data_IF_810931487641
#
_entry.id   IF_810931487641
#
_cell.length_a   1.000
_cell.length_b   1.000
_cell.length_c   1.000
_cell.angle_alpha   90.00
_cell.angle_beta   90.00
_cell.angle_gamma   90.00
#
_symmetry.space_group_name_H-M   'P 1'
#
loop_
_entity.id
_entity.type
_entity.pdbx_description
1 polymer ?
#
# COMPACT_ATOMS: atom_id res chain seq x y z
N UNK A 1 -7.77 27.53 -17.66
CA UNK A 1 -7.60 26.01 -17.31
C UNK A 1 -6.28 25.74 -17.09
N UNK A 2 -6.56 24.94 -16.24
CA UNK A 2 -4.86 24.58 -15.76
C UNK A 2 -3.98 23.84 -16.41
N UNK A 3 -3.14 23.80 -17.09
CA UNK A 3 -2.09 23.38 -17.84
C UNK A 3 -1.96 21.72 -17.01
N UNK A 4 -1.95 21.52 -15.91
CA UNK A 4 -1.57 20.21 -15.16
C UNK A 4 -2.87 19.05 -16.21
N UNK A 5 -3.96 19.40 -15.84
CA UNK A 5 -5.10 18.64 -16.49
C UNK A 5 -4.81 18.41 -18.17
N UNK A 6 -4.16 19.26 -19.02
CA UNK A 6 -4.41 19.32 -20.05
C UNK A 6 -4.01 18.25 -20.81
N UNK A 7 -2.35 17.78 -20.03
CA UNK A 7 -1.26 17.19 -20.65
C UNK A 7 -1.66 15.48 -19.71
N UNK A 8 -2.96 15.12 -18.92
CA UNK A 8 -2.90 14.31 -18.65
C UNK A 8 -3.10 13.25 -19.68
N UNK A 9 -2.54 11.84 -18.95
CA UNK A 9 -2.62 10.52 -19.87
C UNK A 9 -3.34 9.61 -18.96
N UNK A 10 -3.93 8.58 -19.74
CA UNK A 10 -4.47 7.78 -19.05
C UNK A 10 -3.12 6.39 -19.39
N UNK A 11 -2.77 5.78 -18.28
CA UNK A 11 -1.73 4.50 -18.57
C UNK A 11 -2.35 3.54 -18.40
N UNK A 12 -2.19 1.99 -18.41
CA UNK A 12 -2.19 0.98 -17.98
C UNK A 12 -0.90 0.05 -18.30
N UNK A 13 -0.70 -0.15 -17.15
CA UNK A 13 0.58 -1.17 -16.31
C UNK A 13 0.12 -2.11 -16.47
N UNK A 14 1.34 -3.38 -16.46
CA UNK A 14 1.25 -4.61 -15.88
C UNK A 14 2.91 -4.56 -15.13
N UNK A 15 2.39 -5.10 -14.06
CA UNK A 15 3.89 -4.71 -13.17
C UNK A 15 4.06 -5.84 -12.12
N UNK A 16 4.76 -6.43 -11.48
CA UNK A 16 5.24 -7.02 -10.23
C UNK A 16 5.74 -6.41 -9.25
N UNK A 17 5.38 -6.18 -8.06
CA UNK A 17 5.60 -5.32 -7.15
C UNK A 17 6.91 -6.41 -6.85
N UNK A 18 7.81 -5.78 -6.34
CA UNK A 18 8.70 -7.20 -5.54
C UNK A 18 9.32 -6.31 -4.25
N UNK A 19 9.22 -6.62 -3.22
CA UNK A 19 9.63 -6.04 -1.61
C UNK A 19 10.94 -6.83 -1.12
N UNK A 20 11.98 -6.67 -0.49
CA UNK A 20 12.99 -7.69 0.25
C UNK A 20 12.74 -8.17 1.65
N UNK A 21 13.22 -9.24 1.57
CA UNK A 21 13.12 -10.26 2.86
C UNK A 21 13.71 -9.92 3.82
N UNK A 22 13.86 -10.25 4.91
CA UNK A 22 14.93 -10.17 5.95
C UNK A 22 16.53 -10.32 5.55
N UNK A 23 16.84 -11.08 4.80
CA UNK A 23 18.23 -11.34 3.99
C UNK A 23 18.30 -10.43 2.85
N UNK A 24 17.38 -9.43 2.17
CA UNK A 24 17.81 -8.44 1.19
C UNK A 24 17.56 -9.30 -0.39
N UNK A 25 16.77 -10.30 -0.01
CA UNK A 25 16.27 -11.23 -1.40
C UNK A 25 15.02 -10.53 -1.38
N UNK A 26 15.05 -10.09 -3.28
CA UNK A 26 13.62 -9.70 -3.41
C UNK A 26 12.53 -10.81 -3.79
N UNK A 27 11.45 -10.86 -3.52
CA UNK A 27 10.51 -11.56 -3.40
C UNK A 27 8.99 -10.74 -4.28
N UNK A 28 8.04 -11.12 -4.77
CA UNK A 28 7.26 -11.00 -5.03
C UNK A 28 5.99 -10.34 -4.08
N UNK A 29 5.59 -9.40 -4.09
CA UNK A 29 4.42 -8.89 -2.80
C UNK A 29 2.68 -9.02 -3.43
N UNK A 30 2.92 -8.30 -5.11
CA UNK A 30 1.87 -8.53 -5.89
C UNK A 30 1.85 -8.36 -7.07
N UNK A 31 0.89 -8.32 -7.61
CA UNK A 31 1.09 -8.37 -9.58
C UNK A 31 -0.19 -7.98 -10.22
N UNK A 32 0.12 -7.02 -11.06
CA UNK A 32 -1.03 -6.45 -11.68
C UNK A 32 -1.06 -6.89 -13.06
N UNK A 33 -1.60 -8.49 -13.46
CA UNK A 33 -1.49 -9.10 -14.96
C UNK A 33 -2.05 -8.55 -15.98
N UNK A 34 -1.16 -8.46 -17.49
CA UNK A 34 -1.56 -7.78 -18.22
C UNK A 34 -3.33 -7.73 -18.56
N UNK A 35 -4.10 -9.06 -18.30
CA UNK A 35 -5.45 -9.37 -18.77
C UNK A 35 -6.08 -7.67 -17.73
N UNK A 36 -5.25 -7.92 -15.58
CA UNK A 36 -6.06 -7.26 -15.35
C UNK A 36 -4.93 -5.81 -14.97
N UNK A 37 -4.86 -4.97 -15.86
CA UNK A 37 -3.65 -4.11 -15.48
C UNK A 37 -4.10 -3.01 -14.37
N UNK A 38 -3.01 -2.73 -14.34
CA UNK A 38 -3.20 -1.33 -13.30
C UNK A 38 -3.62 0.22 -14.31
N UNK A 39 -4.69 0.61 -13.61
CA UNK A 39 -5.08 1.70 -14.76
C UNK A 39 -4.82 3.36 -13.95
N UNK A 40 -4.45 4.28 -14.36
CA UNK A 40 -4.51 5.66 -13.89
C UNK A 40 -4.16 6.77 -14.72
N UNK A 41 -4.83 7.89 -14.38
CA UNK A 41 -4.72 8.81 -15.25
C UNK A 41 -3.29 9.65 -14.39
N UNK A 42 -2.61 10.45 -14.98
CA UNK A 42 -1.27 11.25 -14.15
C UNK A 42 -1.94 12.62 -14.06
N UNK A 43 -1.37 13.15 -13.48
CA UNK A 43 -1.30 14.36 -12.95
C UNK A 43 -2.34 15.03 -11.40
N UNK A 44 -3.19 13.76 -10.99
CA UNK A 44 -4.21 13.67 -10.02
C UNK A 44 -3.70 13.29 -8.99
N UNK A 45 -2.47 13.02 -8.65
CA UNK A 45 -2.01 12.32 -7.34
C UNK A 45 -2.68 10.77 -7.01
N UNK A 46 -3.05 9.89 -7.97
CA UNK A 46 -3.71 8.81 -8.08
C UNK A 46 -2.92 8.20 -7.44
N UNK A 47 -1.76 7.95 -8.32
CA UNK A 47 -0.84 6.95 -7.81
C UNK A 47 0.48 7.63 -7.40
N UNK A 48 1.28 6.82 -7.12
CA UNK A 48 2.73 7.55 -5.83
C UNK A 48 3.52 8.07 -7.21
N UNK A 49 4.08 9.78 -6.71
CA UNK A 49 4.49 11.02 -7.46
C UNK A 49 5.89 9.86 -8.17
N UNK A 50 6.69 8.81 -7.30
CA UNK A 50 7.89 8.13 -8.15
C UNK A 50 7.53 7.23 -8.98
N UNK A 51 6.53 6.67 -8.79
CA UNK A 51 5.67 5.79 -9.68
C UNK A 51 5.75 6.64 -11.22
N UNK A 52 4.87 7.19 -10.87
CA UNK A 52 4.21 7.87 -12.03
C UNK A 52 5.50 8.91 -12.85
N UNK A 53 5.79 9.50 -12.25
CA UNK A 53 7.34 9.71 -13.14
C UNK A 53 8.32 9.18 -13.78
N UNK A 54 8.16 7.98 -13.08
CA UNK A 54 9.20 6.67 -13.73
C UNK A 54 8.10 6.36 -15.33
N UNK A 55 6.91 6.36 -15.21
CA UNK A 55 6.07 5.74 -16.00
C UNK A 55 5.45 6.92 -17.12
N UNK A 56 5.42 8.18 -16.72
CA UNK A 56 4.79 9.02 -17.88
C UNK A 56 5.03 9.12 -18.63
N UNK A 57 6.52 9.15 -19.17
CA UNK A 57 7.58 9.44 -20.58
C UNK A 57 7.62 8.06 -21.47
N UNK A 58 7.24 6.94 -20.99
CA UNK A 58 7.27 5.66 -21.91
C UNK A 58 6.09 5.79 -22.54
N UNK A 59 6.23 4.66 -23.68
CA UNK A 59 5.33 4.29 -24.59
C UNK A 59 4.99 2.88 -24.61
N UNK A 60 3.58 2.67 -25.48
CA UNK A 60 3.17 1.41 -25.02
C UNK A 60 3.78 0.23 -25.35
N UNK A 61 4.46 -0.90 -24.73
CA UNK A 61 5.53 -2.00 -24.83
C UNK A 61 6.48 -1.62 -24.33
N UNK A 62 6.71 -0.58 -23.86
CA UNK A 62 8.09 -0.29 -23.09
C UNK A 62 8.15 -0.76 -21.73
N UNK A 63 9.61 -1.70 -21.41
CA UNK A 63 9.35 -2.67 -20.24
C UNK A 63 10.23 -1.53 -19.20
N UNK A 64 10.19 -1.61 -18.07
CA UNK A 64 10.60 -0.67 -17.02
C UNK A 64 10.58 -1.56 -15.28
N UNK A 65 12.07 -0.93 -14.96
CA UNK A 65 12.06 -1.07 -13.83
C UNK A 65 12.58 -0.10 -12.81
N UNK A 66 12.52 0.12 -11.77
CA UNK A 66 12.67 0.69 -11.04
C UNK A 66 12.45 0.97 -9.39
N UNK A 67 13.25 1.34 -8.04
CA UNK A 67 13.08 0.91 -6.83
C UNK A 67 12.06 2.74 -6.71
N UNK A 68 11.38 2.62 -5.56
CA UNK A 68 10.98 3.54 -4.95
C UNK A 68 11.64 3.07 -3.47
N UNK A 69 12.81 4.45 -2.78
CA UNK A 69 12.93 4.25 -1.65
C UNK A 69 11.76 4.42 -0.61
N UNK A 70 11.94 4.10 0.64
CA UNK A 70 10.20 4.26 1.32
C UNK A 70 10.05 5.71 1.82
N UNK A 71 11.40 6.29 2.11
CA UNK A 71 10.58 7.94 2.46
C UNK A 71 10.23 8.72 0.99
N UNK A 72 10.19 7.89 0.04
CA UNK A 72 9.58 7.85 -1.24
C UNK A 72 8.08 7.82 -2.03
N UNK A 73 7.67 6.65 -1.11
CA UNK A 73 6.52 5.50 -0.98
C UNK A 73 5.86 5.75 0.37
N UNK A 74 5.72 4.98 1.30
CA UNK A 74 4.74 4.84 2.25
C UNK A 74 5.26 5.39 3.59
N UNK A 75 6.60 5.82 3.46
CA UNK A 75 7.28 6.25 4.54
C UNK A 75 8.00 5.53 5.49
N UNK A 76 8.28 5.94 6.61
CA UNK A 76 9.24 4.77 7.57
C UNK A 76 8.20 3.94 8.33
N UNK A 77 8.75 2.85 8.69
CA UNK A 77 8.08 1.90 10.09
C UNK A 77 7.73 2.89 11.14
N UNK A 78 7.15 3.18 11.85
CA UNK A 78 7.02 4.13 13.08
C UNK A 78 6.39 2.94 14.22
N UNK A 79 7.27 3.12 14.96
CA UNK A 79 7.41 1.95 16.60
C UNK A 79 5.74 2.73 17.36
N UNK A 80 5.63 3.75 17.15
CA UNK A 80 4.54 4.85 17.56
C UNK A 80 3.35 4.16 17.64
N UNK A 81 3.04 3.79 16.21
CA UNK A 81 1.89 3.21 15.50
C UNK A 81 1.14 2.01 16.14
N UNK A 82 2.57 1.26 17.01
CA UNK A 82 1.95 0.05 17.35
C UNK A 82 1.21 0.13 18.57
N UNK A 83 0.69 0.06 18.61
CA UNK A 83 -0.64 0.21 20.16
C UNK A 83 -0.67 -1.02 20.83
N UNK A 84 -1.11 -0.85 22.25
CA UNK A 84 -1.36 -1.87 22.83
C UNK A 84 -3.28 -1.12 23.60
N UNK A 85 -3.96 -2.05 23.09
CA UNK A 85 -5.26 -1.88 23.48
C UNK A 85 -5.71 -2.69 24.32
N UNK A 86 -6.59 -2.19 25.44
CA UNK A 86 -7.42 -3.10 26.56
C UNK A 86 -8.19 -4.10 25.50
N UNK A 87 -8.39 -5.17 26.24
CA UNK A 87 -9.44 -6.23 25.55
C UNK A 87 -10.47 -5.96 25.68
N UNK A 88 -11.05 -5.06 26.69
CA UNK A 88 -12.13 -4.95 27.05
C UNK A 88 -13.04 -3.75 25.65
N UNK A 89 -12.19 -3.13 24.91
CA UNK A 89 -12.53 -2.55 23.53
C UNK A 89 -13.48 -3.43 22.42
N UNK A 90 -13.23 -4.74 22.68
CA UNK A 90 -13.16 -5.65 21.82
C UNK A 90 -14.59 -6.53 22.24
N UNK A 91 -15.16 -6.43 23.20
CA UNK A 91 -16.19 -6.75 23.65
C UNK A 91 -17.40 -7.30 22.58
N UNK A 92 -18.35 -7.88 22.43
CA UNK A 92 -19.17 -8.60 21.95
C UNK A 92 -20.73 -9.25 22.66
N UNK A 93 -21.13 -8.50 23.44
CA UNK A 93 -22.61 -9.49 24.39
C UNK A 93 -21.48 -9.23 25.46
N UNK A 94 -20.57 -8.69 25.84
CA UNK A 94 -19.52 -8.52 27.47
C UNK A 94 -18.60 -9.93 26.94
N UNK A 95 -19.14 -10.33 25.80
CA UNK A 95 -17.53 -11.59 25.76
C UNK A 95 -16.18 -11.03 24.56
N UNK A 96 -15.29 -11.15 25.00
CA UNK A 96 -14.27 -11.08 23.90
C UNK A 96 -14.67 -11.57 22.17
N UNK A 97 -14.44 -10.65 21.09
CA UNK A 97 -14.53 -10.88 19.83
C UNK A 97 -13.29 -11.93 19.70
N UNK A 98 -13.35 -13.44 20.29
CA UNK A 98 -12.03 -13.99 19.51
C UNK A 98 -12.08 -14.16 18.40
N UNK A 99 -13.31 -14.34 17.50
CA UNK A 99 -13.69 -14.99 16.18
C UNK A 99 -12.41 -13.85 15.05
N UNK A 100 -13.14 -12.73 15.76
CA UNK A 100 -12.43 -11.51 14.44
C UNK A 100 -11.17 -11.03 15.20
N UNK A 101 -11.26 -11.05 16.51
CA UNK A 101 -9.68 -10.23 17.31
C UNK A 101 -8.63 -11.57 17.45
N UNK A 102 -7.87 -11.61 16.47
CA UNK A 102 -6.56 -12.81 16.45
C UNK A 102 -5.53 -12.38 15.86
N UNK A 103 -4.27 -12.67 15.99
CA UNK A 103 -2.82 -12.69 14.82
C UNK A 103 -4.06 -12.36 13.70
N UNK A 104 -3.01 -11.76 12.68
CA UNK A 104 -3.13 -11.58 11.43
C UNK A 104 -4.35 -10.87 10.83
N UNK A 105 -5.45 -10.55 11.52
CA UNK A 105 -6.72 -10.09 11.13
C UNK A 105 -6.32 -8.50 11.04
N UNK A 106 -7.20 -7.81 10.43
CA UNK A 106 -7.18 -6.70 10.38
C UNK A 106 -8.58 -6.19 10.46
N UNK A 107 -8.37 -4.63 11.58
CA UNK A 107 -9.58 -4.41 11.99
C UNK A 107 -9.60 -2.98 11.39
N UNK A 108 -11.16 -2.23 11.65
CA UNK A 108 -11.08 -0.77 11.46
C UNK A 108 -11.67 -0.60 12.49
N UNK A 109 -10.32 0.37 12.91
CA UNK A 109 -10.45 1.43 14.18
C UNK A 109 -11.05 3.09 14.03
N UNK A 110 -11.18 3.29 15.12
CA UNK A 110 -11.55 4.96 14.55
C UNK A 110 -11.29 5.79 15.87
N UNK A 111 -10.53 6.90 15.72
CA UNK A 111 -10.67 7.85 16.80
C UNK A 111 -11.84 8.91 16.99
N UNK A 112 -13.07 8.74 16.22
CA UNK A 112 -13.75 9.74 15.76
C UNK A 112 -14.02 10.64 15.20
N UNK A 113 -12.47 11.09 14.71
CA UNK A 113 -12.17 11.70 13.07
C UNK A 113 -12.09 10.66 11.96
N UNK A 114 -11.28 9.91 11.92
CA UNK A 114 -10.82 8.98 10.80
C UNK A 114 -10.55 7.60 11.14
N UNK A 115 -10.83 6.80 10.76
CA UNK A 115 -10.68 4.95 10.47
C UNK A 115 -9.56 4.94 10.23
N UNK A 116 -8.75 3.82 10.91
CA UNK A 116 -7.63 3.26 10.44
C UNK A 116 -7.58 1.52 10.50
N UNK A 117 -6.84 0.95 9.74
CA UNK A 117 -6.84 0.02 9.56
C UNK A 117 -5.90 -0.87 10.43
N UNK A 118 -6.10 -1.89 11.10
CA UNK A 118 -4.97 -2.15 12.16
C UNK A 118 -4.74 -3.34 12.11
N UNK A 119 -3.30 -3.99 11.77
CA UNK A 119 -2.94 -5.31 11.97
C UNK A 119 -3.42 -5.70 13.38
N UNK A 120 -3.97 -6.80 13.70
CA UNK A 120 -3.58 -7.44 15.08
C UNK A 120 -2.14 -8.68 15.31
N UNK A 121 -1.22 -7.90 16.00
CA UNK A 121 -0.36 -8.60 15.99
C UNK A 121 0.23 -9.33 16.75
N UNK A 122 -0.41 -8.96 18.08
CA UNK A 122 -0.84 -10.68 18.74
C UNK A 122 -1.97 -10.34 19.87
N UNK A 123 -2.31 -11.26 21.20
CA UNK A 123 -3.16 -11.09 21.67
C UNK A 123 -3.20 -11.83 23.05
N UNK A 124 -2.99 -11.07 23.85
CA UNK A 124 -2.22 -11.03 25.32
C UNK A 124 -3.97 -11.58 26.13
N UNK A 125 -3.51 -11.62 27.28
CA UNK A 125 -4.12 -11.99 28.89
C UNK A 125 -5.32 -10.88 28.99
N UNK A 126 -4.67 -9.32 28.75
CA UNK A 126 -5.58 -8.04 29.03
C UNK A 126 -5.02 -7.15 27.63
N UNK A 127 -4.26 -7.33 27.15
CA UNK A 127 -4.41 -6.30 26.10
C UNK A 127 -4.30 -7.46 24.45
N UNK A 128 -4.59 -6.02 23.55
CA UNK A 128 -4.63 -6.81 22.14
C UNK A 128 -3.18 -5.85 21.96
N UNK A 129 -2.63 -6.15 20.52
CA UNK A 129 -1.41 -5.22 20.15
C UNK A 129 -1.56 -5.13 18.89
N UNK A 130 -2.04 -3.89 18.38
CA UNK A 130 -2.32 -3.91 17.09
C UNK A 130 -1.16 -2.88 16.44
N UNK A 131 -1.00 -2.78 15.01
CA UNK A 131 -0.25 -2.17 14.49
C UNK A 131 -1.11 -1.35 12.99
N UNK A 132 -1.16 0.39 13.16
CA UNK A 132 -1.34 1.14 12.27
C UNK A 132 -0.63 1.54 11.13
N UNK A 133 0.83 1.44 10.76
CA UNK A 133 1.64 1.03 9.82
C UNK A 133 0.97 0.83 8.35
N UNK A 134 1.24 1.23 7.61
CA UNK A 134 0.97 1.24 6.35
C UNK A 134 1.55 -0.31 6.33
N UNK A 135 0.95 -1.02 5.27
CA UNK A 135 1.68 -2.47 5.04
C UNK A 135 2.48 -2.11 4.53
N UNK A 136 2.78 -1.62 4.06
CA UNK A 136 4.21 -1.61 3.46
C UNK A 136 5.29 -0.44 3.79
N UNK A 137 4.68 0.21 5.04
CA UNK A 137 5.41 1.04 5.75
C UNK A 137 7.52 0.47 5.91
N UNK A 138 8.45 1.40 5.67
CA UNK A 138 9.40 0.62 5.98
C UNK A 138 10.16 0.27 4.51
N UNK A 139 9.44 0.48 3.26
CA UNK A 139 9.27 -1.33 2.50
C UNK A 139 9.95 -0.18 1.70
N UNK A 140 10.85 -0.49 0.65
CA UNK A 140 11.88 0.04 -0.41
C UNK A 140 10.45 -0.88 -1.89
N UNK A 141 10.01 -0.03 -2.94
CA UNK A 141 9.39 -0.92 -3.54
C UNK A 141 9.69 -0.90 -5.12
N UNK A 142 10.28 -2.23 -5.46
CA UNK A 142 10.73 -2.35 -6.88
C UNK A 142 9.51 -2.89 -7.70
N UNK A 143 9.58 -1.93 -8.38
CA UNK A 143 8.43 -2.50 -9.71
C UNK A 143 8.60 -2.97 -11.00
N UNK A 144 8.89 -4.23 -11.61
CA UNK A 144 8.89 -4.63 -13.00
C UNK A 144 7.77 -4.53 -13.49
N UNK A 145 7.76 -4.36 -15.08
CA UNK A 145 6.61 -4.18 -15.93
C UNK A 145 6.61 -3.77 -17.21
N UNK A 146 5.64 -3.47 -18.01
CA UNK A 146 6.18 -3.15 -18.80
C UNK A 146 4.39 -2.24 -18.96
N UNK A 147 4.94 -1.20 -20.28
CA UNK A 147 3.32 -0.35 -20.60
C UNK A 147 2.09 -0.97 -21.67
N UNK A 148 1.22 -1.65 -21.21
CA UNK A 148 -0.04 -2.08 -21.45
C UNK A 148 -0.44 -1.11 -22.81
N UNK A 149 -0.46 -0.37 -22.56
CA UNK A 149 -1.44 1.04 -23.19
C UNK A 149 -0.69 2.37 -22.66
N UNK A 150 -1.28 3.40 -23.65
CA UNK A 150 -1.10 4.85 -22.85
C UNK A 150 -2.02 5.60 -24.17
N UNK A 151 -2.49 6.89 -23.71
CA UNK A 151 -2.93 7.45 -24.43
C UNK A 151 -3.55 8.89 -23.66
N UNK A 152 -3.94 9.85 -24.46
CA UNK A 152 -4.40 11.42 -23.87
C UNK A 152 -5.51 10.81 -23.05
N UNK A 153 -5.71 11.69 -22.15
CA UNK A 153 -6.76 11.36 -21.26
C UNK A 153 -7.62 12.39 -21.76
#
# INVERSE_FOLDING_TARGET
MDKKYKDNKFISISYDLMLKDAEGNLYKYESAPKERPFQFITGIGYALDQFESNVIGLNKGDRFEFTIPCDQAYGPYEKENVLELQKSIFLVNDKFDDEHVNPGAILPLSDGQRTFNALVTDVREDIVVVDLNHPLAGEDLTFKGFVVDTRMA
#
